data_IF_181001237587
#
_entry.id   IF_181001237587
#
_cell.length_a   1.000
_cell.length_b   1.000
_cell.length_c   1.000
_cell.angle_alpha   90.00
_cell.angle_beta   90.00
_cell.angle_gamma   90.00
#
_symmetry.space_group_name_H-M   'P 1'
#
loop_
_entity.id
_entity.type
_entity.pdbx_description
1 polymer ?
#
# COMPACT_ATOMS: atom_id res chain seq x y z
N UNK A 1 5.08 16.06 3.35
CA UNK A 1 4.67 14.82 3.38
C UNK A 1 5.20 13.55 2.84
N UNK A 2 5.66 13.19 1.83
CA UNK A 2 6.05 12.05 1.75
C UNK A 2 5.00 11.41 1.15
N UNK A 3 3.66 11.36 1.04
CA UNK A 3 2.59 10.62 0.42
C UNK A 3 3.14 9.77 -0.96
N UNK A 4 3.28 8.25 -0.79
CA UNK A 4 3.15 7.61 -1.99
C UNK A 4 1.99 6.93 -2.24
N UNK A 5 1.50 6.54 -3.79
CA UNK A 5 0.57 6.01 -4.28
C UNK A 5 1.21 4.67 -4.71
N UNK A 6 0.53 3.87 -4.05
CA UNK A 6 0.41 2.23 -4.43
C UNK A 6 -0.71 1.86 -4.96
N UNK A 7 -0.05 -0.01 -4.91
CA UNK A 7 -1.43 -0.85 -5.51
C UNK A 7 -1.90 -0.88 -6.94
N UNK A 8 -3.06 -0.71 -7.17
CA UNK A 8 -3.91 -1.08 -8.40
C UNK A 8 -3.83 0.26 -9.50
N UNK A 9 -4.11 1.37 -8.96
CA UNK A 9 -4.00 2.33 -8.87
C UNK A 9 -2.19 2.98 -9.98
N UNK A 10 -1.28 2.40 -9.22
CA UNK A 10 0.03 3.06 -9.70
C UNK A 10 0.09 1.99 -10.70
N UNK A 11 -0.20 0.64 -10.94
CA UNK A 11 -0.23 -0.44 -11.94
C UNK A 11 -0.75 0.17 -13.22
N UNK A 12 -2.18 0.89 -12.91
CA UNK A 12 -3.26 1.65 -14.06
C UNK A 12 -2.08 2.56 -15.17
N UNK A 13 -1.46 3.48 -14.07
CA UNK A 13 -0.97 4.29 -14.73
C UNK A 13 0.33 4.25 -15.44
N UNK A 14 1.13 2.96 -14.79
CA UNK A 14 2.26 2.23 -15.79
C UNK A 14 1.60 2.09 -17.30
N UNK A 15 0.39 1.02 -16.88
CA UNK A 15 0.01 -0.28 -17.94
C UNK A 15 -0.45 0.61 -18.98
N UNK A 16 -1.01 2.27 -18.30
CA UNK A 16 -1.95 3.01 -19.50
C UNK A 16 -3.40 2.66 -19.55
N UNK A 17 -3.87 1.69 -18.48
CA UNK A 17 -4.86 0.78 -18.72
C UNK A 17 -5.94 1.55 -17.53
N UNK A 18 -7.31 1.33 -17.32
CA UNK A 18 -7.95 1.95 -16.82
C UNK A 18 -8.89 0.66 -16.34
N UNK A 19 -8.42 0.38 -15.16
CA UNK A 19 -9.51 -0.51 -13.99
C UNK A 19 -10.56 -0.08 -13.40
N UNK A 20 -11.65 -0.33 -13.88
CA UNK A 20 -12.65 0.01 -13.04
C UNK A 20 -12.89 -0.44 -11.98
N UNK A 21 -13.50 0.30 -10.65
CA UNK A 21 -13.99 -0.08 -9.56
C UNK A 21 -12.78 -0.19 -8.70
N UNK A 22 -11.42 0.67 -8.96
CA UNK A 22 -9.93 0.45 -8.26
C UNK A 22 -9.94 1.50 -6.43
N UNK A 23 -9.66 1.15 -6.16
CA UNK A 23 -9.71 1.84 -4.95
C UNK A 23 -7.98 2.79 -4.72
N UNK A 24 -7.76 3.90 -4.21
CA UNK A 24 -6.82 4.40 -4.29
C UNK A 24 -6.11 4.36 -3.14
N UNK A 25 -5.02 3.54 -2.91
CA UNK A 25 -3.89 3.21 -2.16
C UNK A 25 -2.73 4.41 -1.30
N UNK A 26 -2.80 5.02 -0.55
CA UNK A 26 -2.42 5.77 -0.33
C UNK A 26 -1.47 5.70 0.90
N UNK A 27 0.62 6.17 1.05
CA UNK A 27 1.39 5.34 1.58
C UNK A 27 1.65 6.40 2.31
N UNK A 28 1.52 6.90 3.98
CA UNK A 28 2.30 8.15 4.73
C UNK A 28 2.83 7.77 5.90
N UNK A 29 3.69 8.36 6.23
CA UNK A 29 4.51 8.38 7.29
C UNK A 29 3.19 8.95 8.31
N UNK A 30 2.97 8.39 9.22
CA UNK A 30 2.11 8.60 10.80
C UNK A 30 2.04 9.65 11.23
N UNK A 31 3.74 10.65 10.87
CA UNK A 31 3.55 11.41 11.82
C UNK A 31 2.84 13.00 11.03
N UNK A 32 2.65 12.38 9.46
CA UNK A 32 1.41 13.34 8.46
C UNK A 32 0.35 13.03 8.41
N UNK A 33 -0.05 12.60 9.37
CA UNK A 33 -2.13 12.19 9.89
C UNK A 33 -2.85 13.74 9.24
N UNK A 34 -1.93 14.70 10.56
CA UNK A 34 -2.92 16.01 10.38
C UNK A 34 -2.93 16.45 9.11
N UNK A 35 -2.17 16.85 8.22
CA UNK A 35 -2.00 17.33 6.73
C UNK A 35 -2.45 16.48 5.82
N UNK A 36 -2.42 14.82 6.13
CA UNK A 36 -3.28 14.23 5.06
C UNK A 36 -4.51 13.92 4.67
N UNK A 37 -4.76 13.91 6.14
CA UNK A 37 -6.46 13.88 6.65
C UNK A 37 -7.26 15.18 5.89
N UNK A 38 -6.51 16.29 6.44
CA UNK A 38 -7.08 17.70 6.42
C UNK A 38 -7.01 17.68 4.55
N UNK A 39 -5.92 17.19 3.96
CA UNK A 39 -6.05 17.33 2.33
C UNK A 39 -7.13 16.58 1.83
N UNK A 40 -7.42 15.19 2.36
CA UNK A 40 -8.59 14.68 1.97
C UNK A 40 -9.87 15.07 1.80
N UNK A 41 -10.06 15.56 3.49
CA UNK A 41 -11.51 16.22 3.48
C UNK A 41 -12.00 17.91 2.99
N UNK A 42 -10.59 18.51 2.25
CA UNK A 42 -10.69 19.36 1.65
C UNK A 42 -11.17 19.00 -0.11
N UNK A 43 -10.41 17.87 0.07
CA UNK A 43 -10.82 17.34 -1.67
C UNK A 43 -11.65 16.87 -1.85
N UNK A 44 -12.80 16.92 -0.94
CA UNK A 44 -14.33 16.38 -0.90
C UNK A 44 -14.32 14.71 -0.88
N UNK A 45 -13.15 14.21 0.19
CA UNK A 45 -13.56 13.27 0.54
C UNK A 45 -14.25 13.07 2.13
N UNK A 46 -14.80 11.68 2.87
CA UNK A 46 -15.49 11.88 3.56
C UNK A 46 -14.83 10.23 4.60
N UNK A 47 -14.16 11.03 5.93
CA UNK A 47 -13.50 9.94 6.71
C UNK A 47 -14.86 8.22 6.82
N UNK A 48 -14.91 7.42 6.18
CA UNK A 48 -16.04 6.13 6.34
C UNK A 48 -15.50 5.33 7.31
N UNK A 49 -13.84 5.16 8.20
CA UNK A 49 -13.11 4.16 8.85
C UNK A 49 -12.00 4.71 8.86
N UNK A 50 -12.04 4.45 10.59
CA UNK A 50 -10.80 4.61 11.26
C UNK A 50 -10.07 3.52 11.22
N UNK A 51 -9.82 2.27 11.08
CA UNK A 51 -9.04 0.85 11.64
C UNK A 51 -7.70 1.88 12.58
N UNK A 52 -7.67 2.20 13.68
CA UNK A 52 -6.58 2.44 14.27
C UNK A 52 -6.17 1.01 15.44
N UNK A 53 -4.83 0.31 14.75
CA UNK A 53 -4.72 -0.80 15.12
C UNK A 53 -4.08 -0.60 16.54
N UNK A 54 -4.59 -0.32 17.89
CA UNK A 54 -4.70 -0.31 18.86
C UNK A 54 -5.57 -2.23 18.96
N UNK A 55 -5.62 -2.78 18.44
CA UNK A 55 -6.31 -4.14 18.37
C UNK A 55 -5.50 -4.59 17.72
N UNK A 56 -4.43 -6.15 18.77
CA UNK A 56 -4.24 -7.10 18.85
C UNK A 56 -4.65 -7.59 17.49
N UNK A 57 -4.05 -7.56 16.42
CA UNK A 57 -4.05 -9.03 15.36
C UNK A 57 -3.18 -9.73 15.71
N UNK A 58 -2.97 -11.15 17.21
CA UNK A 58 -1.79 -11.12 16.96
C UNK A 58 -2.03 -12.66 16.37
N UNK A 59 -1.22 -12.03 14.93
CA UNK A 59 -1.26 -12.82 13.39
C UNK A 59 0.26 -13.68 14.09
N UNK A 60 0.10 -14.74 14.32
CA UNK A 60 0.94 -16.07 14.94
C UNK A 60 2.25 -15.69 14.47
N UNK A 61 3.34 -14.89 15.43
CA UNK A 61 4.42 -14.60 15.16
C UNK A 61 5.64 -15.28 15.55
N UNK A 62 5.00 -16.70 15.46
CA UNK A 62 5.81 -18.70 16.12
C UNK A 62 6.76 -18.57 14.33
N UNK A 63 6.64 -18.56 13.60
CA UNK A 63 7.35 -19.40 12.74
C UNK A 63 7.54 -18.74 11.22
N UNK A 64 8.00 -17.34 11.37
CA UNK A 64 8.70 -16.70 10.42
C UNK A 64 9.97 -15.82 10.94
N UNK A 65 11.10 -16.61 11.26
CA UNK A 65 12.24 -15.30 11.55
C UNK A 65 12.96 -14.88 10.67
N UNK A 66 13.27 -13.71 11.00
CA UNK A 66 14.00 -12.64 10.91
C UNK A 66 14.00 -11.49 9.63
N UNK A 67 12.72 -11.32 9.17
CA UNK A 67 12.14 -9.76 8.66
C UNK A 67 11.28 -9.28 9.02
N UNK A 68 11.47 -8.62 10.02
CA UNK A 68 10.49 -7.23 10.48
C UNK A 68 9.73 -6.66 9.06
N UNK A 69 8.32 -7.09 9.00
CA UNK A 69 7.50 -6.33 8.47
C UNK A 69 7.27 -4.90 8.51
N UNK A 70 6.94 -4.21 7.50
CA UNK A 70 6.77 -2.63 7.97
C UNK A 70 5.29 -2.61 9.30
N UNK A 71 5.86 -2.03 10.03
CA UNK A 71 4.89 -1.25 11.01
C UNK A 71 3.56 -0.46 10.67
N UNK A 72 2.57 -0.87 9.74
CA UNK A 72 1.61 -0.50 10.17
C UNK A 72 0.73 0.34 10.93
N UNK A 73 0.88 1.53 10.98
CA UNK A 73 0.14 2.41 12.34
C UNK A 73 -1.89 2.38 12.35
N UNK A 74 -2.41 2.51 11.18
CA UNK A 74 -3.26 2.71 10.82
C UNK A 74 -3.59 2.61 9.52
N UNK A 75 -4.76 2.25 9.09
CA UNK A 75 -5.87 2.21 7.63
C UNK A 75 -6.86 3.20 8.44
N UNK A 76 -6.78 3.97 7.29
CA UNK A 76 -8.22 4.89 6.74
C UNK A 76 -8.73 4.74 5.57
N UNK A 77 -10.11 4.58 5.65
CA UNK A 77 -10.82 4.44 4.69
C UNK A 77 -11.66 5.84 3.92
N UNK A 78 -11.63 6.56 2.82
CA UNK A 78 -12.26 7.45 2.89
C UNK A 78 -13.21 7.63 1.42
N UNK A 79 -14.03 8.07 1.67
CA UNK A 79 -15.09 8.11 0.05
C UNK A 79 -15.56 9.52 -0.39
N UNK A 80 -15.52 9.57 -1.04
CA UNK A 80 -15.87 10.81 -1.83
C UNK A 80 -17.18 10.71 -2.59
N UNK A 81 -17.81 12.08 -2.81
CA UNK A 81 -19.23 11.73 -3.27
C UNK A 81 -19.93 10.93 -4.33
N UNK A 82 -18.92 11.02 -4.96
CA UNK A 82 -18.87 9.92 -6.37
C UNK A 82 -18.89 8.87 -6.03
N UNK A 83 -18.76 8.47 -5.09
CA UNK A 83 -18.52 7.34 -4.18
C UNK A 83 -17.30 6.21 -4.25
N UNK A 84 -16.31 6.97 -5.23
CA UNK A 84 -14.71 6.44 -5.39
C UNK A 84 -14.17 6.24 -4.09
N UNK A 85 -13.50 4.99 -3.41
CA UNK A 85 -12.61 4.76 -2.30
C UNK A 85 -10.75 5.42 -2.22
N UNK A 86 -11.07 5.88 -1.50
CA UNK A 86 -9.21 5.72 -0.85
C UNK A 86 -8.77 5.32 0.26
N UNK A 87 -7.74 4.51 0.39
CA UNK A 87 -7.48 4.16 1.66
C UNK A 87 -6.18 4.83 1.95
N UNK A 88 -5.80 5.69 3.10
CA UNK A 88 -4.98 5.49 3.93
C UNK A 88 -4.07 5.10 4.55
N UNK A 89 -2.99 4.46 4.04
CA UNK A 89 -2.26 3.54 4.65
C UNK A 89 -0.58 4.76 6.06
N UNK A 90 -0.92 4.28 7.19
CA UNK A 90 -0.20 5.41 8.16
C UNK A 90 0.89 4.03 8.38
N UNK A 91 2.32 4.60 7.61
CA UNK A 91 3.70 3.85 8.28
C UNK A 91 4.05 4.37 9.56
N UNK A 92 4.99 3.20 10.45
CA UNK A 92 5.05 3.93 11.65
C UNK A 92 6.23 4.83 11.10
N UNK A 93 7.28 3.74 10.29
CA UNK A 93 8.79 4.25 9.68
C UNK A 93 8.61 4.75 8.41
N UNK A 94 9.05 3.99 7.50
CA UNK A 94 8.85 4.01 6.11
C UNK A 94 7.68 3.92 5.26
N UNK A 95 6.96 4.70 4.57
CA UNK A 95 5.79 4.07 3.39
C UNK A 95 6.47 3.43 2.25
N UNK A 96 8.21 3.29 2.26
CA UNK A 96 8.35 2.27 0.98
C UNK A 96 8.66 1.19 1.82
N UNK A 97 8.85 0.61 3.10
CA UNK A 97 9.31 -0.50 3.59
C UNK A 97 7.87 -1.02 3.89
N UNK A 98 6.40 -0.36 3.80
CA UNK A 98 5.17 -0.87 3.78
C UNK A 98 4.73 -1.47 2.61
N UNK A 99 5.19 -0.75 1.10
CA UNK A 99 5.27 -1.37 -0.15
C UNK A 99 6.24 -2.35 -0.40
N UNK A 100 7.41 -2.25 0.05
CA UNK A 100 8.57 -3.30 -0.30
C UNK A 100 7.98 -4.90 0.45
N UNK A 101 7.03 -4.77 1.39
CA UNK A 101 6.82 -5.46 2.01
C UNK A 101 5.87 -6.71 1.70
N UNK A 102 5.23 -5.96 0.43
CA UNK A 102 4.30 -7.08 -0.65
C UNK A 102 4.80 -8.24 -0.66
N UNK A 103 3.56 -9.20 -0.45
CA UNK A 103 3.99 -10.52 -1.01
C UNK A 103 3.88 -10.75 -2.97
N UNK A 104 3.93 -9.45 -3.22
CA UNK A 104 3.48 -9.89 -4.53
C UNK A 104 3.76 -8.27 -5.42
N UNK A 105 5.18 -8.75 -6.55
CA UNK A 105 5.71 -7.77 -6.95
C UNK A 105 4.99 -6.99 -7.94
N UNK A 106 3.81 -7.29 -8.21
CA UNK A 106 2.74 -6.28 -9.04
C UNK A 106 2.58 -5.10 -8.01
N UNK A 107 2.24 -5.03 -7.06
CA UNK A 107 1.64 -3.77 -5.71
C UNK A 107 2.97 -3.33 -5.66
N UNK A 108 4.22 -3.56 -5.98
CA UNK A 108 5.56 -2.57 -5.55
C UNK A 108 5.44 -1.28 -6.27
N UNK A 109 4.86 -1.25 -7.44
CA UNK A 109 4.99 0.22 -8.11
C UNK A 109 4.45 1.36 -7.27
N UNK A 110 5.40 1.77 -6.84
CA UNK A 110 5.06 3.56 -6.35
C UNK A 110 5.04 4.65 -7.41
N UNK A 111 4.12 5.94 -7.10
CA UNK A 111 4.04 6.80 -7.65
C UNK A 111 4.54 8.00 -6.30
N UNK A 112 5.11 8.81 -6.30
CA UNK A 112 5.27 10.17 -5.31
C UNK A 112 4.97 11.47 -6.73
N UNK A 113 5.31 12.67 -5.69
CA UNK A 113 4.81 13.97 -6.62
C UNK A 113 5.58 14.11 -7.39
N UNK A 114 7.29 13.46 -7.94
CA UNK A 114 8.11 13.78 -8.62
C UNK A 114 8.60 12.67 -9.25
N UNK A 115 8.26 11.28 -8.97
CA UNK A 115 8.44 10.24 -9.29
C UNK A 115 7.81 9.01 -9.66
N UNK A 116 7.92 8.50 -10.51
CA UNK A 116 7.00 6.95 -10.80
C UNK A 116 8.18 5.65 -10.72
N UNK A 117 8.25 5.05 -9.85
CA UNK A 117 9.12 4.01 -10.09
C UNK A 117 8.32 2.65 -10.13
N UNK A 118 8.63 1.50 -10.93
CA UNK A 118 7.89 0.81 -11.07
C UNK A 118 9.25 -0.81 -10.89
N UNK A 119 9.28 -1.85 -9.98
CA UNK A 119 10.58 -2.28 -9.59
C UNK A 119 11.27 -3.38 -10.68
N UNK A 120 9.85 -3.82 -11.04
CA UNK A 120 9.92 -5.37 -11.63
C UNK A 120 8.92 -5.09 -13.03
N UNK A 121 9.58 -4.29 -13.61
CA UNK A 121 8.55 -3.43 -14.95
C UNK A 121 8.51 -5.15 -15.93
N UNK A 122 9.62 -5.75 -16.32
CA UNK A 122 9.56 -7.18 -17.39
C UNK A 122 8.59 -7.86 -16.82
N UNK A 123 8.44 -8.60 -15.29
CA UNK A 123 8.11 -9.57 -14.90
C UNK A 123 6.79 -8.84 -15.24
N UNK A 124 6.24 -7.92 -14.65
CA UNK A 124 4.39 -6.94 -14.48
C UNK A 124 4.07 -6.71 -15.52
N UNK A 125 4.77 -6.01 -16.96
CA UNK A 125 4.24 -5.47 -18.56
C UNK A 125 4.87 -6.27 -19.32
N UNK A 126 5.87 -7.19 -19.29
CA UNK A 126 6.11 -7.65 -20.73
C UNK A 126 5.54 -9.20 -20.17
N UNK A 127 6.10 -9.88 -19.27
CA UNK A 127 5.42 -11.16 -18.55
C UNK A 127 3.70 -11.34 -18.70
N UNK A 128 3.53 -10.17 -17.66
CA UNK A 128 2.30 -10.61 -17.02
C UNK A 128 2.03 -11.23 -15.84
N UNK A 129 3.03 -11.58 -15.00
CA UNK A 129 3.26 -12.40 -13.98
C UNK A 129 3.77 -11.73 -12.44
N UNK A 130 3.48 -12.00 -11.46
CA UNK A 130 3.71 -11.81 -9.70
C UNK A 130 5.04 -12.56 -9.56
N UNK A 131 5.90 -11.92 -8.94
CA UNK A 131 7.44 -13.22 -8.36
C UNK A 131 6.24 -12.42 -6.86
N UNK A 132 6.23 -13.41 -6.40
CA UNK A 132 6.09 -14.19 -4.91
C UNK A 132 6.77 -14.02 -4.33
N UNK A 133 7.21 -13.16 -3.09
CA UNK A 133 8.52 -13.32 -2.30
C UNK A 133 7.82 -14.56 -0.96
N UNK A 134 8.19 -15.59 -1.08
CA UNK A 134 8.04 -16.49 -0.22
C UNK A 134 9.10 -17.86 -0.35
N UNK A 135 10.64 -17.57 0.79
CA UNK A 135 10.64 -19.38 0.74
C UNK A 135 10.02 -20.01 1.24
N UNK A 136 9.88 -21.38 0.06
CA UNK A 136 9.80 -22.01 1.19
C UNK A 136 10.82 -23.31 0.97
N UNK A 137 11.43 -22.98 2.37
CA UNK A 137 11.93 -24.12 2.77
C UNK A 137 11.07 -25.06 3.06
N UNK A 138 11.33 -26.24 2.17
CA UNK A 138 11.09 -27.77 2.03
C UNK A 138 11.53 -27.98 3.57
N UNK A 139 10.90 -28.16 4.34
CA UNK A 139 12.03 -28.97 5.60
C UNK A 139 11.54 -30.47 5.04
N UNK A 140 12.58 -31.07 4.45
CA UNK A 140 12.78 -32.52 4.26
C UNK A 140 13.03 -32.85 5.61
N UNK A 141 12.13 -33.62 6.25
CA UNK A 141 12.09 -34.29 7.17
C UNK A 141 11.74 -36.10 6.90
#
# INVERSE_FOLDING_TARGET
TGLLMSGSIALSIFERVWYCNTDIDLYVSSDQWKPVTSFMLHSGYQLVSANSKDRQYEWDSRHYLGYHLPRISAIVDFINNAGQQAQVIFAVYSPLDVVLGFHSTVVMNMISHSRAVCLYPYSTFVLRCSIIFGYTASEDK
#
